data_IF_106297351544
#
_entry.id   IF_106297351544
#
_cell.length_a   1.000
_cell.length_b   1.000
_cell.length_c   1.000
_cell.angle_alpha   90.00
_cell.angle_beta   90.00
_cell.angle_gamma   90.00
#
_symmetry.space_group_name_H-M   'P 1'
#
loop_
_entity.id
_entity.type
_entity.pdbx_description
1 polymer ?
#
# COMPACT_ATOMS: atom_id res chain seq x y z
N UNK A 1 -10.56 -24.97 4.65
CA UNK A 1 -10.96 -23.28 4.63
C UNK A 1 -12.17 -23.05 3.89
N UNK A 2 -12.84 -22.10 4.98
CA UNK A 2 -14.05 -21.59 4.22
C UNK A 2 -14.34 -20.67 3.09
N UNK A 3 -15.29 -20.69 2.14
CA UNK A 3 -15.67 -19.56 1.05
C UNK A 3 -15.47 -18.11 1.66
N UNK A 4 -16.01 -18.21 2.83
CA UNK A 4 -15.77 -16.91 4.02
C UNK A 4 -15.00 -16.19 4.35
N UNK A 5 -13.85 -17.45 4.50
CA UNK A 5 -12.15 -16.74 4.67
C UNK A 5 -11.93 -16.10 3.60
N UNK A 6 -12.12 -16.99 2.59
CA UNK A 6 -11.39 -16.23 1.17
C UNK A 6 -11.90 -14.97 0.97
N UNK A 7 -12.93 -14.69 1.02
CA UNK A 7 -13.97 -13.50 0.58
C UNK A 7 -13.45 -12.43 1.94
N UNK A 8 -12.96 -12.56 2.74
CA UNK A 8 -12.81 -11.63 4.27
C UNK A 8 -11.55 -11.04 3.83
N UNK A 9 -10.60 -12.26 3.06
CA UNK A 9 -9.26 -11.93 3.16
C UNK A 9 -8.69 -11.40 1.84
N UNK A 10 -9.85 -11.71 0.86
CA UNK A 10 -9.36 -10.88 -0.66
C UNK A 10 -10.22 -9.32 -0.29
N UNK A 11 -11.22 -9.39 0.74
CA UNK A 11 -11.51 -7.85 1.14
C UNK A 11 -10.38 -7.13 1.85
N UNK A 12 -9.61 -7.80 2.95
CA UNK A 12 -8.48 -7.27 3.68
C UNK A 12 -7.33 -7.20 2.85
N UNK A 13 -6.98 -7.89 1.69
CA UNK A 13 -5.83 -7.25 0.75
C UNK A 13 -6.47 -6.13 0.00
N UNK A 14 -7.60 -5.64 -0.68
CA UNK A 14 -7.72 -4.68 -0.78
C UNK A 14 -8.06 -3.54 -0.48
N UNK A 15 -8.02 -3.71 0.74
CA UNK A 15 -8.27 -2.43 2.00
C UNK A 15 -6.58 -1.95 2.08
N UNK A 16 -5.94 -2.83 2.51
CA UNK A 16 -4.42 -2.27 2.73
C UNK A 16 -3.76 -2.06 1.16
N UNK A 17 -3.97 -2.35 0.03
CA UNK A 17 -3.49 -1.98 -1.23
C UNK A 17 -4.00 -0.03 -1.41
N UNK A 18 -5.37 0.11 -0.68
CA UNK A 18 -6.30 1.43 -0.79
C UNK A 18 -5.66 1.99 0.07
N UNK A 19 -5.08 1.56 1.50
CA UNK A 19 -4.49 2.74 2.21
C UNK A 19 -3.07 2.64 1.78
N UNK A 20 -2.02 1.80 1.50
CA UNK A 20 -1.22 1.84 1.26
C UNK A 20 -0.78 3.32 -0.13
N UNK A 21 -1.50 2.90 -0.99
CA UNK A 21 -1.60 3.91 -2.33
C UNK A 21 -1.76 5.28 -1.59
N UNK A 22 -3.35 5.58 -0.55
CA UNK A 22 -3.26 6.34 0.17
C UNK A 22 -2.22 7.58 0.76
N UNK A 23 -1.51 6.55 1.51
CA UNK A 23 0.06 6.60 2.22
C UNK A 23 1.36 7.36 0.84
N UNK A 24 1.26 6.94 0.09
CA UNK A 24 2.00 7.19 -1.37
C UNK A 24 1.07 8.36 -1.77
N UNK A 25 0.32 8.95 -1.89
CA UNK A 25 -0.16 10.00 -2.07
C UNK A 25 0.11 11.20 -1.33
N UNK A 26 0.09 11.33 -0.25
CA UNK A 26 0.72 11.64 1.09
C UNK A 26 1.95 12.05 0.56
N UNK A 27 3.04 11.05 0.95
CA UNK A 27 4.65 10.70 0.43
C UNK A 27 5.01 12.10 -0.73
N UNK A 28 3.99 12.27 -1.68
CA UNK A 28 4.25 12.76 -3.04
C UNK A 28 3.41 14.22 -2.87
N UNK A 29 2.64 14.40 -2.25
CA UNK A 29 2.02 16.23 -2.03
C UNK A 29 2.83 16.25 -1.19
N UNK A 30 3.60 16.32 -0.17
CA UNK A 30 4.74 16.66 0.80
C UNK A 30 5.53 16.99 0.76
N UNK A 31 6.22 16.16 -0.39
CA UNK A 31 7.57 16.06 -1.58
C UNK A 31 7.48 17.14 -2.04
N UNK A 32 6.48 17.61 -3.27
CA UNK A 32 6.05 18.66 -3.81
C UNK A 32 6.48 19.86 -3.20
N UNK A 33 5.13 19.84 -2.16
CA UNK A 33 6.08 20.76 -0.71
C UNK A 33 6.61 21.57 -1.00
N UNK A 34 7.86 20.38 -0.24
CA UNK A 34 9.09 20.67 -0.07
C UNK A 34 9.62 21.18 -1.03
N UNK A 35 8.74 21.07 -2.22
CA UNK A 35 9.68 21.80 -3.78
C UNK A 35 9.81 22.80 -4.01
N UNK A 36 8.19 23.20 -3.76
CA UNK A 36 7.64 24.45 -4.06
C UNK A 36 8.14 25.59 -2.71
N UNK A 37 8.42 25.43 -1.26
CA UNK A 37 8.69 26.01 -0.50
C UNK A 37 10.55 26.27 -0.73
N UNK A 38 10.93 25.24 -1.38
CA UNK A 38 12.66 25.45 -1.91
C UNK A 38 12.99 26.68 -2.76
N UNK A 39 11.49 26.71 -3.80
CA UNK A 39 11.48 27.66 -5.48
C UNK A 39 11.17 28.85 -4.95
N UNK A 40 10.64 28.84 -3.71
CA UNK A 40 9.89 30.22 -3.44
C UNK A 40 11.54 31.44 -3.73
N UNK A 41 11.01 32.61 -3.42
CA UNK A 41 11.48 33.75 -3.61
C UNK A 41 12.56 33.92 -2.70
N UNK A 42 11.92 33.10 -1.40
CA UNK A 42 12.24 33.92 -0.18
C UNK A 42 12.01 32.76 0.62
N UNK A 43 12.87 31.76 0.32
CA UNK A 43 12.99 30.32 0.75
C UNK A 43 13.10 30.02 2.29
N UNK A 44 12.35 29.93 3.23
CA UNK A 44 12.10 29.78 4.67
C UNK A 44 12.74 28.36 4.92
N UNK A 45 14.29 28.26 5.46
CA UNK A 45 14.75 27.01 6.21
C UNK A 45 14.32 26.70 7.08
N UNK A 46 12.87 27.24 8.21
CA UNK A 46 12.86 26.33 9.16
C UNK A 46 11.09 25.62 8.54
N UNK A 47 10.58 25.90 8.01
CA UNK A 47 9.15 25.64 7.21
C UNK A 47 9.78 24.81 6.47
N UNK A 48 11.13 24.95 5.74
CA UNK A 48 11.35 23.56 5.18
C UNK A 48 11.91 22.61 5.72
N UNK A 49 12.67 22.63 6.78
CA UNK A 49 12.97 21.76 7.86
C UNK A 49 11.81 21.35 7.93
N UNK A 50 10.97 21.67 8.59
CA UNK A 50 9.35 21.28 9.41
C UNK A 50 8.95 20.40 8.12
N UNK A 51 8.51 20.95 7.54
CA UNK A 51 8.15 19.81 5.82
C UNK A 51 8.57 18.70 5.70
N UNK A 52 10.06 18.81 5.87
CA UNK A 52 11.08 17.60 5.77
C UNK A 52 10.48 16.50 6.91
N UNK A 53 10.37 16.92 8.13
CA UNK A 53 10.29 16.03 9.50
C UNK A 53 8.56 15.17 9.00
N UNK A 54 7.61 16.49 8.38
CA UNK A 54 6.19 15.68 7.96
C UNK A 54 6.45 14.41 6.75
N UNK A 55 7.44 14.75 5.76
CA UNK A 55 7.57 13.74 4.98
C UNK A 55 8.10 12.39 5.21
N UNK A 56 8.93 12.53 6.79
CA UNK A 56 9.55 11.44 6.94
C UNK A 56 8.58 10.92 7.66
N UNK A 57 7.61 11.10 8.31
CA UNK A 57 6.63 11.01 9.35
C UNK A 57 5.47 9.72 7.79
N UNK A 58 5.36 10.73 6.47
CA UNK A 58 4.85 9.76 5.86
C UNK A 58 5.19 8.83 4.85
N UNK A 59 6.07 8.84 5.17
CA UNK A 59 7.19 7.73 4.37
C UNK A 59 6.94 6.72 5.52
N UNK A 60 7.51 6.69 6.81
CA UNK A 60 7.12 5.81 7.45
C UNK A 60 5.79 4.52 7.47
N UNK A 61 5.08 5.76 7.19
CA UNK A 61 3.46 5.22 7.76
C UNK A 61 3.39 4.63 6.10
N UNK A 62 3.92 4.92 4.93
CA UNK A 62 4.00 4.45 3.83
C UNK A 62 4.70 3.26 3.95
N UNK A 63 5.83 2.80 4.58
CA UNK A 63 6.63 2.41 4.61
C UNK A 63 5.72 0.71 5.64
N UNK A 64 5.45 1.17 6.40
CA UNK A 64 4.33 0.11 7.05
C UNK A 64 3.10 -0.61 6.69
N UNK A 65 2.00 0.29 5.82
CA UNK A 65 1.21 0.00 4.73
C UNK A 65 1.54 -0.93 4.02
N UNK A 66 2.56 -1.12 3.57
CA UNK A 66 3.30 -1.74 2.41
C UNK A 66 3.97 -2.97 2.94
N UNK A 67 4.10 -3.14 3.91
CA UNK A 67 4.35 -4.23 5.10
C UNK A 67 2.61 -5.04 5.54
N UNK A 68 1.96 -4.13 5.59
CA UNK A 68 0.93 -4.78 5.89
C UNK A 68 -0.01 -5.63 4.16
N UNK A 69 0.25 -4.85 3.25
CA UNK A 69 -0.05 -5.20 2.06
C UNK A 69 0.88 -6.77 2.09
N UNK A 70 2.01 -6.60 1.45
CA UNK A 70 2.85 -8.02 2.23
C UNK A 70 2.18 -8.66 2.72
N UNK A 71 1.92 -9.09 3.58
CA UNK A 71 1.69 -10.17 5.44
C UNK A 71 0.18 -10.18 4.60
N UNK A 72 -0.69 -9.60 4.41
CA UNK A 72 -2.20 -10.23 3.64
C UNK A 72 -2.17 -10.68 2.08
N UNK A 73 -1.07 -10.20 1.89
CA UNK A 73 -0.67 -10.77 -0.22
C UNK A 73 -0.21 -12.38 0.49
N UNK A 74 0.57 -12.80 1.39
CA UNK A 74 1.24 -14.36 1.80
C UNK A 74 0.53 -14.90 2.60
N UNK A 75 -0.91 -13.96 3.24
CA UNK A 75 -1.62 -14.89 3.91
C UNK A 75 -2.69 -15.39 2.98
N UNK A 76 -3.34 -14.68 2.04
CA UNK A 76 -3.93 -15.52 1.01
C UNK A 76 -3.52 -15.72 -0.28
N UNK A 77 -2.29 -16.00 -0.27
CA UNK A 77 -1.65 -17.14 -1.33
C UNK A 77 -1.82 -18.48 -0.51
N UNK A 78 -1.18 -17.99 1.00
CA UNK A 78 -1.44 -19.50 1.29
C UNK A 78 -2.37 -20.18 1.64
N UNK A 79 -3.77 -19.13 1.75
CA UNK A 79 -5.17 -19.65 1.89
C UNK A 79 -5.23 -20.09 0.75
N UNK A 80 -5.22 -19.36 -0.15
CA UNK A 80 -5.82 -19.77 -1.63
C UNK A 80 -5.25 -21.02 -2.44
N UNK A 81 -4.06 -21.53 -1.91
CA UNK A 81 -3.06 -23.19 -1.41
C UNK A 81 -4.18 -24.11 -1.22
N UNK A 82 -4.62 -23.96 0.30
CA UNK A 82 -5.56 -24.99 0.83
C UNK A 82 -6.97 -24.92 0.61
N UNK A 83 -7.70 -23.93 -0.44
CA UNK A 83 -8.68 -23.75 -0.95
C UNK A 83 -8.71 -24.77 -1.80
N UNK A 84 -9.87 -25.65 -1.48
CA UNK A 84 -10.80 -26.78 -2.58
C UNK A 84 -10.69 -26.11 -4.22
N UNK A 85 -11.73 -27.04 -4.96
CA UNK A 85 -11.94 -26.73 -6.05
C UNK A 85 -13.23 -26.16 -6.68
N UNK A 86 -14.08 -25.76 -5.33
CA UNK A 86 -15.11 -25.09 -5.06
C UNK A 86 -15.35 -24.17 -5.36
N UNK A 87 -16.03 -23.06 -6.19
CA UNK A 87 -15.84 -21.69 -6.41
C UNK A 87 -14.72 -21.82 -7.67
N UNK A 88 -14.64 -21.57 -8.37
CA UNK A 88 -13.99 -20.64 -10.11
C UNK A 88 -13.84 -19.26 -9.54
N UNK A 89 -14.56 -19.07 -9.95
CA UNK A 89 -15.03 -17.23 -9.43
C UNK A 89 -14.60 -16.44 -8.89
N UNK A 90 -14.15 -17.01 -7.57
CA UNK A 90 -14.08 -16.83 -5.88
C UNK A 90 -12.25 -16.77 -5.53
N UNK A 91 -11.57 -18.14 -6.49
CA UNK A 91 -10.48 -18.25 -6.61
C UNK A 91 -9.63 -17.06 -7.87
N UNK A 92 -10.19 -16.84 -8.55
CA UNK A 92 -9.88 -15.83 -10.08
C UNK A 92 -9.80 -14.73 -9.35
N UNK A 93 -10.88 -14.24 -8.07
CA UNK A 93 -10.97 -12.88 -8.00
C UNK A 93 -9.95 -12.46 -6.69
N UNK A 94 -9.78 -13.41 -6.13
CA UNK A 94 -8.33 -13.82 -5.15
C UNK A 94 -7.13 -13.67 -5.87
N UNK A 95 -7.14 -14.21 -6.65
CA UNK A 95 -5.66 -14.58 -7.93
C UNK A 95 -5.90 -13.42 -8.00
N UNK A 96 -6.53 -12.22 -8.68
CA UNK A 96 -6.35 -10.93 -9.35
C UNK A 96 -5.79 -9.84 -8.11
N UNK A 97 -6.68 -9.81 -6.97
CA UNK A 97 -5.92 -9.52 -5.87
C UNK A 97 -4.66 -9.46 -5.65
N UNK A 98 -4.10 -10.83 -5.40
CA UNK A 98 -2.61 -11.09 -5.06
C UNK A 98 -2.10 -10.24 -6.19
N UNK A 99 -2.28 -10.67 -7.20
CA UNK A 99 -1.62 -9.96 -8.43
C UNK A 99 -1.28 -8.22 -8.85
N UNK A 100 -2.51 -7.65 -8.41
CA UNK A 100 -2.64 -6.38 -8.06
C UNK A 100 -1.78 -6.03 -6.78
N UNK A 101 -1.46 -6.60 -5.63
CA UNK A 101 -0.90 -6.46 -4.78
C UNK A 101 0.99 -6.91 -5.13
N UNK A 102 1.43 -7.83 -5.58
CA UNK A 102 2.68 -8.30 -6.50
C UNK A 102 2.96 -6.89 -7.18
N UNK A 103 1.91 -6.19 -8.14
CA UNK A 103 1.99 -5.36 -9.00
C UNK A 103 2.38 -3.93 -8.39
N UNK A 104 1.75 -3.92 -7.03
CA UNK A 104 2.55 -2.68 -6.47
C UNK A 104 3.16 -2.66 -5.49
N UNK A 105 3.60 -3.81 -4.82
CA UNK A 105 5.31 -4.27 -4.20
C UNK A 105 6.25 -4.21 -5.19
N UNK A 106 6.04 -4.19 -6.76
CA UNK A 106 7.51 -4.48 -7.27
C UNK A 106 7.48 -2.52 -7.75
N UNK A 107 6.28 -1.95 -8.12
CA UNK A 107 6.32 -0.83 -8.49
C UNK A 107 6.51 0.33 -6.94
N UNK A 108 7.23 -0.41 -6.20
CA UNK A 108 7.33 0.47 -4.58
C UNK A 108 8.74 -0.40 -4.05
N UNK A 109 9.02 -1.31 -4.85
CA UNK A 109 10.49 -1.61 -4.28
C UNK A 109 11.46 -1.06 -5.05
N UNK A 110 11.75 0.33 -4.55
CA UNK A 110 13.35 1.15 -4.19
C UNK A 110 13.06 1.62 -2.94
#
# INVERSE_FOLDING_TARGET
MSEKDLKIKTGVLKRYVQEANSYKTEVQKQSSKINSLKESQEPDEYMIKKAGEVLQESKQMFCLASKNVQKARLELESLLTSYGEENEELKTNAQQMIQKALEFENNNAA
#
